data_IF_789056764674
#
_entry.id   IF_789056764674
#
_cell.length_a   1.000
_cell.length_b   1.000
_cell.length_c   1.000
_cell.angle_alpha   90.00
_cell.angle_beta   90.00
_cell.angle_gamma   90.00
#
_symmetry.space_group_name_H-M   'P 1'
#
loop_
_entity.id
_entity.type
_entity.pdbx_description
1 polymer ?
#
# COMPACT_ATOMS: atom_id res chain seq x y z
N UNK A 1 -19.87 -8.42 24.06
CA UNK A 1 -18.86 -8.13 22.02
C UNK A 1 -19.61 -7.28 21.40
N UNK A 2 -20.83 -6.90 22.09
CA UNK A 2 -21.76 -5.72 21.26
C UNK A 2 -21.63 -4.35 21.91
N UNK A 3 -20.88 -4.03 22.98
CA UNK A 3 -20.73 -2.70 23.62
C UNK A 3 -19.26 -1.93 22.88
N UNK A 4 -18.62 -2.64 22.39
CA UNK A 4 -17.63 -2.35 21.28
C UNK A 4 -17.76 -1.51 20.29
N UNK A 5 -18.71 -2.04 19.73
CA UNK A 5 -19.15 -1.65 18.18
C UNK A 5 -19.71 -0.27 18.65
N UNK A 6 -20.72 -0.12 19.85
CA UNK A 6 -21.18 1.29 19.89
C UNK A 6 -20.31 2.01 20.18
N UNK A 7 -19.25 2.09 21.01
CA UNK A 7 -18.29 2.49 21.60
C UNK A 7 -17.41 3.50 20.45
N UNK A 8 -17.47 2.22 19.32
CA UNK A 8 -16.60 3.18 17.97
C UNK A 8 -17.40 3.86 17.38
N UNK A 9 -18.62 4.01 17.10
CA UNK A 9 -19.16 4.48 16.92
C UNK A 9 -19.85 6.17 16.53
N UNK A 10 -19.65 5.60 18.15
CA UNK A 10 -19.84 7.28 19.21
C UNK A 10 -18.54 7.61 18.94
N UNK A 11 -17.82 7.61 18.94
CA UNK A 11 -16.28 8.49 18.83
C UNK A 11 -16.28 8.94 17.25
N UNK A 12 -16.66 8.28 16.41
CA UNK A 12 -16.94 8.71 15.21
C UNK A 12 -17.90 9.55 14.50
N UNK A 13 -18.67 9.52 15.93
CA UNK A 13 -20.26 10.64 15.69
C UNK A 13 -19.20 12.01 16.33
N UNK A 14 -18.32 12.23 16.99
CA UNK A 14 -17.60 13.42 17.46
C UNK A 14 -17.39 13.79 16.70
N UNK A 15 -16.47 13.68 15.44
CA UNK A 15 -16.05 14.73 14.39
C UNK A 15 -16.59 16.15 14.51
N UNK A 16 -16.31 17.33 14.58
CA UNK A 16 -17.25 18.23 14.72
C UNK A 16 -16.92 18.83 12.87
N UNK A 17 -18.04 18.20 12.52
CA UNK A 17 -17.84 18.91 11.08
C UNK A 17 -17.74 18.39 9.94
N UNK A 18 -19.09 17.17 8.73
CA UNK A 18 -18.47 16.57 7.84
C UNK A 18 -17.83 17.29 6.87
N UNK A 19 -17.67 18.66 6.55
CA UNK A 19 -16.90 19.44 5.57
C UNK A 19 -16.18 19.16 5.74
N UNK A 20 -15.17 19.15 6.51
CA UNK A 20 -13.79 18.63 7.08
C UNK A 20 -13.44 17.05 7.07
N UNK A 21 -13.90 16.57 6.53
CA UNK A 21 -13.75 14.90 6.13
C UNK A 21 -12.15 14.97 5.42
N UNK A 22 -11.53 15.16 5.96
CA UNK A 22 -9.91 14.99 5.09
C UNK A 22 -10.01 16.37 4.17
N UNK A 23 -9.24 17.28 4.79
CA UNK A 23 -8.52 18.39 3.90
C UNK A 23 -8.20 16.95 2.48
N UNK A 24 -8.14 17.32 1.67
CA UNK A 24 -6.95 16.77 0.60
C UNK A 24 -5.57 16.36 0.62
N UNK A 25 -5.13 17.44 0.98
CA UNK A 25 -3.84 17.69 1.55
C UNK A 25 -3.78 16.59 2.58
N UNK A 26 -4.53 16.53 3.56
CA UNK A 26 -4.15 15.63 4.68
C UNK A 26 -4.23 13.91 3.63
N UNK A 27 -5.41 14.03 3.08
CA UNK A 27 -5.17 12.49 2.39
C UNK A 27 -3.97 12.18 1.62
N UNK A 28 -3.59 12.67 1.12
CA UNK A 28 -2.44 13.02 -0.16
C UNK A 28 -0.94 12.89 0.81
N UNK A 29 -1.08 13.86 2.07
CA UNK A 29 0.21 13.02 2.90
C UNK A 29 0.28 11.86 3.12
N UNK A 30 -0.79 11.50 3.67
CA UNK A 30 -1.78 9.99 4.81
C UNK A 30 -1.11 9.26 3.62
N UNK A 31 -1.40 9.20 2.51
CA UNK A 31 -1.54 8.28 1.13
C UNK A 31 0.07 7.93 0.78
N UNK A 32 0.63 8.97 0.65
CA UNK A 32 1.87 9.03 0.69
C UNK A 32 2.93 8.44 1.78
N UNK A 33 2.80 8.75 3.29
CA UNK A 33 3.11 7.54 4.09
C UNK A 33 2.77 6.13 3.93
N UNK A 34 1.84 6.03 3.85
CA UNK A 34 1.41 4.62 3.51
C UNK A 34 2.02 3.82 2.77
N UNK A 35 2.17 4.69 0.83
CA UNK A 35 2.79 4.24 0.06
C UNK A 35 4.17 3.80 0.16
N UNK A 36 5.22 4.89 1.03
CA UNK A 36 6.30 4.52 1.33
C UNK A 36 6.27 2.99 2.61
N UNK A 37 5.74 3.31 3.30
CA UNK A 37 5.29 2.28 4.37
C UNK A 37 5.60 0.84 3.45
N UNK A 38 4.65 0.66 3.02
CA UNK A 38 3.97 -0.37 1.67
C UNK A 38 5.32 -0.90 0.55
N UNK A 39 5.64 0.22 0.07
CA UNK A 39 7.51 -0.20 -1.12
C UNK A 39 8.26 -0.42 0.08
N UNK A 40 8.80 0.32 1.48
CA UNK A 40 10.29 -0.11 2.47
C UNK A 40 9.54 -1.57 2.55
N UNK A 41 8.39 -2.31 3.33
CA UNK A 41 8.06 -3.72 3.31
C UNK A 41 8.41 -4.16 2.08
N UNK A 42 7.71 -4.09 0.86
CA UNK A 42 8.02 -4.96 -0.38
C UNK A 42 9.68 -5.27 -0.46
N UNK A 43 10.14 -3.87 -0.34
CA UNK A 43 11.74 -4.48 -0.43
C UNK A 43 12.68 -5.05 0.40
N UNK A 44 12.47 -4.75 1.60
CA UNK A 44 12.77 -5.74 2.35
C UNK A 44 12.43 -6.97 2.78
N UNK A 45 11.29 -7.55 1.63
CA UNK A 45 10.62 -8.40 1.60
C UNK A 45 11.67 -9.69 0.47
N UNK A 46 11.90 -8.41 -0.90
CA UNK A 46 12.46 -8.82 -1.83
C UNK A 46 14.19 -9.18 -1.42
N UNK A 47 14.69 -7.87 -0.32
CA UNK A 47 15.72 -8.51 0.59
C UNK A 47 15.80 -9.63 1.15
N UNK A 48 15.26 -9.77 1.94
CA UNK A 48 14.97 -11.26 2.86
C UNK A 48 15.13 -12.28 1.75
N UNK A 49 14.86 -12.11 0.16
CA UNK A 49 14.56 -13.28 -0.64
C UNK A 49 15.89 -13.08 -1.60
N UNK A 50 17.06 -12.27 -0.92
CA UNK A 50 18.18 -12.68 -2.12
C UNK A 50 17.95 -11.92 -3.10
N UNK A 51 17.18 -11.63 -3.42
CA UNK A 51 17.07 -10.85 -5.13
C UNK A 51 17.40 -9.77 -4.97
N UNK A 52 18.74 -9.43 -6.27
CA UNK A 52 19.58 -8.41 -6.13
C UNK A 52 18.88 -7.40 -6.61
N UNK A 53 18.75 -6.45 -6.27
CA UNK A 53 18.96 -4.95 -5.92
C UNK A 53 19.73 -4.20 -7.49
N UNK A 54 19.75 -3.82 -8.13
CA UNK A 54 20.14 -3.01 -8.63
C UNK A 54 20.74 -1.24 -7.88
N UNK A 55 19.56 -0.74 -7.90
CA UNK A 55 19.31 0.46 -6.79
C UNK A 55 18.04 0.70 -6.15
N UNK A 56 18.41 -0.13 -4.66
CA UNK A 56 17.54 -0.08 -3.38
C UNK A 56 16.49 1.00 -3.31
N UNK A 57 17.10 2.35 -3.16
CA UNK A 57 16.68 3.47 -3.14
C UNK A 57 15.90 4.41 -4.07
N UNK A 58 16.10 3.93 -5.17
CA UNK A 58 15.48 4.74 -6.71
C UNK A 58 14.06 3.56 -6.31
N UNK A 59 14.40 1.86 -6.48
CA UNK A 59 13.21 1.08 -6.50
C UNK A 59 12.45 2.20 -5.13
N UNK A 60 12.55 1.78 -4.05
CA UNK A 60 11.59 2.41 -3.21
C UNK A 60 11.15 3.31 -3.52
N UNK A 61 11.49 4.98 -4.08
CA UNK A 61 10.95 5.56 -4.88
C UNK A 61 9.91 5.59 -5.34
N UNK A 62 10.13 5.07 -6.44
CA UNK A 62 9.58 4.51 -8.21
C UNK A 62 8.11 3.44 -7.71
N UNK A 63 8.32 2.39 -6.50
CA UNK A 63 7.49 2.18 -6.09
C UNK A 63 6.27 2.93 -5.29
N UNK A 64 6.62 3.61 -3.92
CA UNK A 64 6.08 4.58 -3.43
C UNK A 64 5.18 5.24 -4.31
N UNK A 65 5.55 6.35 -5.21
CA UNK A 65 4.88 6.82 -6.41
C UNK A 65 3.99 6.48 -6.76
N UNK A 66 4.24 4.83 -7.57
CA UNK A 66 3.01 4.27 -8.14
C UNK A 66 1.77 3.88 -6.87
N UNK A 67 2.37 3.44 -6.27
CA UNK A 67 1.76 3.21 -4.76
C UNK A 67 0.37 4.36 -4.52
N UNK A 68 0.91 5.76 -4.46
CA UNK A 68 0.22 6.14 -3.50
C UNK A 68 -0.44 6.97 -4.92
N UNK A 69 -0.45 6.37 -6.51
CA UNK A 69 -1.63 6.88 -7.50
C UNK A 69 -2.68 6.11 -7.00
N UNK A 70 -2.37 4.99 -6.65
CA UNK A 70 -3.45 3.73 -6.26
C UNK A 70 -4.43 4.47 -4.86
N UNK A 71 -3.80 4.87 -3.91
CA UNK A 71 -4.11 5.15 -2.78
C UNK A 71 -4.80 6.52 -2.87
N UNK A 72 -4.50 7.30 -3.57
CA UNK A 72 -5.37 8.78 -3.82
C UNK A 72 -6.20 8.65 -4.54
N UNK A 73 -6.28 7.43 -5.59
CA UNK A 73 -7.62 7.37 -6.43
C UNK A 73 -8.93 6.38 -6.00
N UNK A 74 -10.03 7.46 -6.38
CA UNK A 74 -11.47 7.36 -6.47
C UNK A 74 -11.69 6.22 -5.07
N UNK A 75 -12.49 7.68 -4.11
CA UNK A 75 -12.88 6.74 -2.78
C UNK A 75 -13.97 5.86 -3.27
N UNK A 76 -14.49 6.00 -4.43
CA UNK A 76 -15.69 4.63 -4.71
C UNK A 76 -14.99 3.40 -5.27
N UNK A 77 -13.82 2.88 -5.45
CA UNK A 77 -13.48 1.85 -6.03
C UNK A 77 -13.09 0.82 -4.28
N UNK A 78 -13.61 -0.19 -4.79
CA UNK A 78 -14.53 -1.39 -3.92
C UNK A 78 -12.24 -1.56 -3.58
N UNK A 79 -12.53 -2.02 -2.18
CA UNK A 79 -10.98 -2.00 -1.43
C UNK A 79 -10.63 -3.73 -2.32
N UNK A 80 -11.13 -4.57 -2.63
CA UNK A 80 -10.74 -5.93 -3.27
C UNK A 80 -9.90 -5.08 -4.69
N UNK A 81 -10.49 -4.27 -5.49
CA UNK A 81 -10.21 -3.92 -6.69
C UNK A 81 -9.17 -2.72 -6.37
N UNK A 82 -8.96 -2.23 -5.21
CA UNK A 82 -7.81 -1.43 -5.16
C UNK A 82 -6.58 -2.04 -4.89
N UNK A 83 -6.76 -3.50 -3.61
CA UNK A 83 -5.77 -3.89 -3.75
C UNK A 83 -5.14 -4.73 -4.86
N UNK A 84 -6.01 -5.22 -5.56
CA UNK A 84 -5.40 -5.86 -7.33
C UNK A 84 -4.74 -4.81 -7.85
N UNK A 85 -5.29 -3.70 -7.97
CA UNK A 85 -4.25 -2.73 -8.43
C UNK A 85 -3.11 -2.25 -7.88
N UNK A 86 -2.67 -1.96 -6.35
CA UNK A 86 -1.55 -1.69 -5.59
C UNK A 86 -0.70 -3.69 -5.86
N UNK A 87 -1.32 -4.44 -6.19
CA UNK A 87 -0.11 -5.81 -6.63
C UNK A 87 -0.05 -5.36 -8.08
N UNK A 88 -1.09 -4.94 -8.66
CA UNK A 88 -0.55 -4.63 -10.47
C UNK A 88 0.71 -4.12 -10.29
N UNK A 89 0.48 -2.67 -9.93
CA UNK A 89 1.38 -1.86 -10.04
C UNK A 89 2.50 -1.84 -9.19
N UNK A 90 2.74 -3.02 -8.36
CA UNK A 90 3.52 -3.40 -7.85
C UNK A 90 4.45 -3.85 -8.61
N UNK A 91 3.94 -5.07 -8.87
CA UNK A 91 4.20 -6.13 -10.52
C UNK A 91 5.27 -5.32 -11.06
N UNK A 92 4.21 -4.37 -12.17
CA UNK A 92 4.83 -3.66 -12.98
C UNK A 92 6.48 -2.78 -12.53
N UNK A 93 6.40 -2.16 -11.62
CA UNK A 93 7.64 -1.35 -10.96
C UNK A 93 8.52 -2.60 -10.62
N UNK A 94 8.14 -3.58 -10.72
CA UNK A 94 9.77 -5.00 -10.29
C UNK A 94 9.91 -5.55 -11.43
N UNK A 95 9.01 -5.45 -12.59
CA UNK A 95 9.17 -6.10 -13.79
C UNK A 95 10.52 -5.01 -14.28
N UNK A 96 10.16 -3.42 -13.93
CA UNK A 96 10.95 -2.59 -14.89
C UNK A 96 12.27 -2.54 -14.57
N UNK A 97 12.51 -2.39 -12.77
CA UNK A 97 14.07 -2.67 -12.43
C UNK A 97 14.64 -4.03 -11.78
N UNK A 98 13.95 -5.36 -12.30
CA UNK A 98 14.63 -6.52 -12.00
C UNK A 98 14.80 -7.23 -13.03
N UNK A 99 14.15 -7.10 -14.23
CA UNK A 99 13.97 -8.17 -15.53
C UNK A 99 13.38 -9.75 -15.29
N UNK A 100 13.27 -10.29 -16.37
CA UNK A 100 12.26 -11.57 -15.84
C UNK A 100 13.27 -12.36 -15.36
N UNK A 101 13.96 -12.74 -14.90
CA UNK A 101 14.61 -13.49 -14.20
C UNK A 101 14.00 -13.50 -12.99
N UNK A 102 14.36 -12.41 -12.05
CA UNK A 102 13.98 -11.87 -10.87
C UNK A 102 12.67 -12.67 -10.85
N UNK A 103 11.54 -12.14 -11.55
CA UNK A 103 9.99 -12.02 -11.94
C UNK A 103 9.45 -13.51 -11.27
N UNK A 104 9.90 -14.47 -11.55
CA UNK A 104 10.03 -15.77 -11.79
C UNK A 104 9.79 -16.43 -10.30
N UNK A 105 10.38 -15.69 -9.36
CA UNK A 105 10.64 -15.94 -7.92
C UNK A 105 9.47 -15.20 -7.05
N UNK A 106 9.31 -13.73 -7.51
CA UNK A 106 8.39 -12.48 -6.81
C UNK A 106 7.06 -13.06 -6.98
N UNK A 107 6.89 -13.95 -8.08
CA UNK A 107 5.45 -13.59 -8.18
C UNK A 107 4.38 -14.15 -7.18
N UNK A 108 5.25 -15.31 -6.77
CA UNK A 108 4.42 -16.36 -5.75
C UNK A 108 4.32 -15.65 -4.41
N UNK A 109 4.76 -14.43 -4.28
CA UNK A 109 5.13 -14.02 -3.22
C UNK A 109 4.25 -12.50 -2.97
N UNK A 110 3.98 -12.16 -4.23
CA UNK A 110 3.10 -10.51 -4.56
C UNK A 110 1.95 -10.99 -4.06
N UNK A 111 1.47 -10.99 -3.27
CA UNK A 111 -0.21 -11.54 -2.82
C UNK A 111 -0.82 -10.17 -1.55
N UNK A 112 -2.06 -9.97 -1.59
CA UNK A 112 -2.76 -9.02 -0.81
C UNK A 112 -1.56 -8.85 0.82
N UNK A 113 -1.64 -10.10 1.04
CA UNK A 113 -1.16 -9.81 2.67
C UNK A 113 0.86 -9.41 2.36
N UNK A 114 0.69 -9.02 1.30
CA UNK A 114 2.10 -8.43 1.26
C UNK A 114 2.39 -7.17 1.57
N UNK A 115 0.96 -6.27 1.35
CA UNK A 115 0.71 -5.23 1.23
C UNK A 115 0.16 -4.72 3.21
N UNK A 116 -0.07 -5.88 3.50
CA UNK A 116 -0.47 -5.53 4.86
C UNK A 116 0.75 -6.05 5.91
N UNK A 117 0.14 -4.97 7.05
CA UNK A 117 1.40 -5.38 8.11
C UNK A 117 1.55 -7.03 8.56
N UNK A 118 2.84 -7.34 9.18
CA UNK A 118 2.47 -8.41 9.52
C UNK A 118 1.80 -8.44 10.61
N UNK A 119 0.74 -9.79 10.63
CA UNK A 119 0.34 -10.06 11.98
C UNK A 119 -1.53 -9.31 11.84
N UNK A 120 -1.55 -8.76 10.23
CA UNK A 120 -3.31 -8.25 10.24
C UNK A 120 -3.84 -9.82 9.29
N UNK A 121 -3.85 -10.74 9.65
CA UNK A 121 -4.68 -11.67 9.21
C UNK A 121 -5.57 -12.56 10.07
#
# INVERSE_FOLDING_TARGET
ALVAAAASSTLLATFPNPSYWYQRETVDQLSQEEAHTIAARLIQRLSQARVPLPDGAALQCDLACALQEVLVADEAMPIDARLARLLGVARNTFQQHLGSQAWSRLDAWLTPAALLPEGAG
#
